data_IF_950377682890
#
_entry.id   IF_950377682890
#
_cell.length_a   1.000
_cell.length_b   1.000
_cell.length_c   1.000
_cell.angle_alpha   90.00
_cell.angle_beta   90.00
_cell.angle_gamma   90.00
#
_symmetry.space_group_name_H-M   'P 1'
#
loop_
_entity.id
_entity.type
_entity.pdbx_description
1 polymer ?
#
# COMPACT_ATOMS: atom_id res chain seq x y z
N UNK A 1 6.73 -4.77 20.22
CA UNK A 1 5.71 -3.08 20.23
C UNK A 1 5.31 -3.36 18.58
N UNK A 2 6.46 -3.59 17.85
CA UNK A 2 6.07 -3.36 16.23
C UNK A 2 4.35 -4.42 16.12
N UNK A 3 4.39 -5.53 16.77
CA UNK A 3 2.98 -6.25 16.38
C UNK A 3 2.64 -6.18 17.09
N UNK A 4 1.90 -5.02 18.19
CA UNK A 4 1.07 -4.34 18.74
C UNK A 4 0.32 -3.27 18.27
N UNK A 5 1.36 -2.70 17.17
CA UNK A 5 0.96 -1.42 16.27
C UNK A 5 0.34 -2.24 15.16
N UNK A 6 1.14 -3.42 14.39
CA UNK A 6 0.46 -3.98 13.38
C UNK A 6 -0.71 -4.29 13.70
N UNK A 7 -1.08 -5.01 14.59
CA UNK A 7 -2.52 -5.69 15.07
C UNK A 7 -3.90 -4.64 15.51
N UNK A 8 -3.16 -3.18 16.04
CA UNK A 8 -4.40 -2.79 16.07
C UNK A 8 -4.46 -1.30 14.85
N UNK A 9 -3.47 -1.61 14.08
CA UNK A 9 -3.75 -0.82 12.73
C UNK A 9 -4.40 -2.12 11.66
N UNK A 10 -4.14 -3.11 11.87
CA UNK A 10 -5.47 -4.04 10.99
C UNK A 10 -6.52 -3.96 11.87
N UNK A 11 -7.01 -4.28 13.15
CA UNK A 11 -8.04 -3.53 13.80
C UNK A 11 -8.72 -2.74 12.87
N UNK A 12 -8.48 -1.24 12.85
CA UNK A 12 -8.65 -0.12 12.38
C UNK A 12 -9.27 -0.55 11.06
N UNK A 13 -7.93 -0.82 10.25
CA UNK A 13 -9.07 -1.30 8.58
C UNK A 13 -10.04 -1.84 8.58
N UNK A 14 -9.63 -3.02 9.15
CA UNK A 14 -11.20 -3.84 9.18
C UNK A 14 -12.41 -2.98 9.72
N UNK A 15 -12.72 -2.03 10.43
CA UNK A 15 -13.67 -1.61 11.14
C UNK A 15 -13.68 -0.82 9.66
N UNK A 16 -12.61 -0.27 9.50
CA UNK A 16 -13.16 0.88 8.02
C UNK A 16 -13.63 -0.05 6.89
N UNK A 17 -13.20 -1.07 6.67
CA UNK A 17 -13.66 -1.63 5.13
C UNK A 17 -15.29 -2.34 5.48
N UNK A 18 -15.40 -2.52 6.95
CA UNK A 18 -16.66 -3.03 6.95
C UNK A 18 -17.74 -2.25 6.79
N UNK A 19 -17.58 -0.91 6.99
CA UNK A 19 -18.00 0.56 7.33
C UNK A 19 -18.70 0.66 5.45
N UNK A 20 -17.20 0.73 4.64
CA UNK A 20 -17.50 1.43 3.25
C UNK A 20 -17.06 0.44 2.15
N UNK A 21 -16.42 -0.86 2.66
CA UNK A 21 -16.28 -2.02 1.29
C UNK A 21 -16.13 -1.83 0.28
N UNK A 22 -15.16 -0.43 0.01
CA UNK A 22 -14.88 -0.26 -1.66
C UNK A 22 -13.48 -0.41 -2.02
N UNK A 23 -12.84 -1.16 -2.42
CA UNK A 23 -11.68 -1.43 -2.54
C UNK A 23 -10.99 -2.33 -2.43
N UNK A 24 -9.92 -2.85 -2.57
CA UNK A 24 -9.17 -3.95 -2.26
C UNK A 24 -7.90 -4.19 -0.95
N UNK A 25 -8.11 -5.41 -0.27
CA UNK A 25 -6.89 -5.42 0.52
C UNK A 25 -6.48 -6.95 0.76
N UNK A 26 -5.49 -6.58 1.18
CA UNK A 26 -4.61 -8.39 1.17
C UNK A 26 -3.44 -8.42 2.49
N UNK A 27 -3.25 -9.46 2.85
CA UNK A 27 -2.72 -9.49 3.38
C UNK A 27 -1.74 -10.77 3.21
N UNK A 28 -0.08 -10.88 3.87
CA UNK A 28 1.18 -11.77 3.38
C UNK A 28 1.27 -12.27 4.67
N UNK A 29 1.08 -13.97 4.93
CA UNK A 29 0.98 -14.40 6.55
C UNK A 29 2.21 -15.31 5.87
N UNK A 30 2.98 -15.72 7.22
CA UNK A 30 4.17 -16.62 6.97
C UNK A 30 3.73 -17.80 8.85
N UNK A 31 3.68 -18.74 8.08
CA UNK A 31 3.20 -19.39 10.09
C UNK A 31 2.40 -19.07 10.87
N UNK A 32 1.18 -18.48 9.92
CA UNK A 32 0.21 -17.88 10.49
C UNK A 32 0.28 -16.36 10.82
N UNK A 33 1.40 -15.73 10.94
CA UNK A 33 1.64 -14.68 11.22
C UNK A 33 1.64 -13.80 9.73
N UNK A 34 0.83 -12.44 10.89
CA UNK A 34 1.09 -11.72 9.26
C UNK A 34 2.07 -10.50 9.41
N UNK A 35 2.78 -10.64 8.22
CA UNK A 35 4.03 -10.12 8.40
C UNK A 35 3.99 -8.67 7.00
N UNK A 36 2.77 -8.08 6.63
CA UNK A 36 2.32 -7.80 5.64
C UNK A 36 1.13 -6.95 4.94
N UNK A 37 0.37 -6.33 4.60
CA UNK A 37 -0.47 -5.76 4.10
C UNK A 37 -0.97 -4.53 3.26
N UNK A 38 -1.57 -4.68 2.20
CA UNK A 38 -2.00 -3.38 1.27
C UNK A 38 -3.32 -3.32 1.30
N UNK A 39 -3.64 -2.10 1.23
CA UNK A 39 -4.95 -1.32 1.44
C UNK A 39 -4.90 -0.26 0.25
N UNK A 40 -6.51 -0.68 -1.09
CA UNK A 40 -6.21 0.14 -1.95
C UNK A 40 -7.67 1.03 -1.78
N UNK A 41 -7.70 1.73 -1.56
CA UNK A 41 -9.60 2.61 -1.26
C UNK A 41 -10.08 2.79 -2.63
N UNK A 42 -11.76 2.09 -2.95
CA UNK A 42 -12.07 2.72 -4.00
C UNK A 42 -11.29 2.68 -5.31
N UNK A 43 -10.30 1.34 -5.05
CA UNK A 43 -9.92 0.81 -6.47
C UNK A 43 -8.74 1.60 -7.03
N UNK A 44 -8.39 3.04 -5.94
CA UNK A 44 -7.41 3.64 -7.02
C UNK A 44 -6.71 4.57 -5.86
N UNK A 45 -7.04 4.46 -4.63
CA UNK A 45 -5.85 5.03 -3.66
C UNK A 45 -5.22 3.92 -2.80
N UNK A 46 -3.78 3.68 -3.06
CA UNK A 46 -3.49 3.00 -2.45
C UNK A 46 -2.58 3.82 -0.99
N UNK A 47 -3.77 3.47 -0.18
CA UNK A 47 -3.36 4.06 0.89
C UNK A 47 -2.54 3.73 2.23
N UNK A 48 -2.71 2.23 2.05
CA UNK A 48 -1.82 1.53 3.46
C UNK A 48 -1.01 0.60 2.49
N UNK A 49 0.75 0.45 2.99
CA UNK A 49 1.31 -0.45 2.35
C UNK A 49 2.28 -0.96 3.87
N UNK A 50 2.39 -1.76 3.92
CA UNK A 50 3.04 -2.43 5.24
C UNK A 50 4.00 -3.53 5.14
N UNK A 51 5.16 -3.60 5.32
CA UNK A 51 5.83 -5.08 5.80
C UNK A 51 6.83 -4.85 7.01
N UNK A 52 6.35 -6.02 7.90
CA UNK A 52 7.68 -6.29 9.04
C UNK A 52 9.12 -5.75 8.75
N UNK A 53 9.59 -5.11 9.39
CA UNK A 53 11.08 -4.78 8.90
C UNK A 53 11.76 -5.82 8.90
N UNK A 54 11.71 -7.01 9.46
CA UNK A 54 12.59 -8.73 9.73
C UNK A 54 12.17 -9.02 7.95
N UNK A 55 11.15 -8.84 7.85
CA UNK A 55 10.31 -8.98 6.42
C UNK A 55 10.73 -8.43 5.25
N UNK A 56 11.34 -7.14 5.21
CA UNK A 56 11.50 -6.24 3.91
C UNK A 56 13.00 -7.30 3.19
N UNK A 57 12.91 -6.56 2.01
CA UNK A 57 14.17 -7.30 0.98
C UNK A 57 13.48 -8.70 0.29
N UNK A 58 12.56 -9.44 1.13
CA UNK A 58 12.06 -10.44 0.52
C UNK A 58 11.24 -10.46 -0.43
N UNK A 59 10.46 -9.66 -0.98
CA UNK A 59 10.22 -9.50 -2.04
C UNK A 59 8.48 -9.55 -1.59
N UNK A 60 8.01 -9.15 -0.52
CA UNK A 60 6.84 -9.36 0.32
C UNK A 60 6.35 -7.98 -0.25
N UNK A 61 6.41 -6.89 -0.06
CA UNK A 61 6.12 -5.35 -0.80
C UNK A 61 5.91 -5.67 -2.04
N UNK A 62 6.89 -6.16 -3.13
CA UNK A 62 6.57 -5.90 -4.36
C UNK A 62 5.60 -7.10 -4.45
N UNK A 63 5.35 -8.15 -4.30
CA UNK A 63 4.19 -9.06 -4.60
C UNK A 63 3.09 -8.56 -4.10
N UNK A 64 3.08 -7.81 -2.69
CA UNK A 64 1.80 -6.95 -2.51
C UNK A 64 1.01 -5.94 -3.57
N UNK A 65 1.77 -5.22 -3.87
CA UNK A 65 1.91 -4.31 -4.59
C UNK A 65 1.06 -4.69 -6.13
N UNK A 66 1.99 -5.89 -6.74
CA UNK A 66 1.75 -6.70 -8.23
C UNK A 66 0.31 -7.13 -7.51
N UNK A 67 -0.34 -7.56 -6.31
CA UNK A 67 -1.50 -8.03 -6.30
C UNK A 67 -2.64 -7.05 -6.21
N UNK A 68 -2.12 -5.94 -5.68
CA UNK A 68 -3.30 -5.09 -6.01
C UNK A 68 -3.47 -4.17 -7.34
N UNK A 69 -2.43 -3.88 -7.82
CA UNK A 69 -2.18 -3.50 -9.47
C UNK A 69 -3.10 -4.35 -10.29
N UNK A 70 -2.98 -5.99 -10.12
CA UNK A 70 -3.86 -6.95 -10.75
C UNK A 70 -5.34 -6.33 -10.61
N UNK A 71 -5.49 -6.64 -9.35
CA UNK A 71 -6.97 -6.58 -8.61
C UNK A 71 -7.87 -4.80 -9.07
N UNK A 72 -7.29 -3.91 -9.36
CA UNK A 72 -7.82 -2.91 -9.47
C UNK A 72 -7.74 -2.42 -10.58
N UNK A 73 -6.91 -3.48 -11.87
CA UNK A 73 -7.04 -3.20 -13.41
C UNK A 73 -8.57 -2.70 -13.72
N UNK A 74 -9.22 -3.72 -13.56
CA UNK A 74 -10.43 -3.54 -14.56
C UNK A 74 -11.52 -2.69 -13.61
N UNK A 75 -11.21 -2.27 -12.31
CA UNK A 75 -12.44 -1.48 -11.41
C UNK A 75 -11.80 -0.06 -10.86
N UNK A 76 -10.54 0.00 -10.93
CA UNK A 76 -10.02 1.83 -10.97
C UNK A 76 -10.75 2.66 -12.14
N UNK A 77 -11.40 3.81 -11.11
CA UNK A 77 -12.19 4.71 -11.78
C UNK A 77 -11.38 5.39 -13.08
N UNK A 78 -10.21 5.80 -13.20
CA UNK A 78 -9.62 6.32 -13.80
C UNK A 78 -8.40 6.09 -14.60
N UNK A 79 -8.61 4.32 -14.24
CA UNK A 79 -7.53 3.72 -14.77
C UNK A 79 -6.13 3.73 -13.85
N UNK A 80 -5.79 4.51 -12.76
CA UNK A 80 -4.38 4.48 -12.13
C UNK A 80 -4.69 4.16 -10.82
N UNK A 81 -3.46 3.64 -10.07
CA UNK A 81 -3.62 3.68 -8.47
C UNK A 81 -2.71 5.04 -8.26
N UNK A 82 -2.95 5.45 -7.29
CA UNK A 82 -2.32 6.92 -6.99
C UNK A 82 -1.77 6.98 -5.37
N UNK A 83 -0.59 7.24 -5.06
CA UNK A 83 -0.06 7.32 -3.52
C UNK A 83 0.52 8.72 -3.34
N UNK A 84 0.65 9.01 -1.97
CA UNK A 84 1.60 9.37 -1.15
C UNK A 84 3.10 8.56 -0.60
N UNK A 85 3.96 9.15 -1.36
CA UNK A 85 5.03 7.88 -0.76
C UNK A 85 6.13 9.25 0.38
N UNK A 86 6.47 8.47 0.86
CA UNK A 86 7.44 9.01 2.17
C UNK A 86 8.97 9.14 1.30
N UNK A 87 9.88 9.86 1.69
CA UNK A 87 11.24 9.74 0.89
C UNK A 87 11.47 8.83 0.69
N UNK A 88 11.82 8.28 1.95
CA UNK A 88 12.49 6.70 2.17
C UNK A 88 11.94 5.44 1.21
N UNK A 89 10.58 5.61 1.23
CA UNK A 89 9.85 4.33 -0.19
C UNK A 89 9.85 4.95 -1.69
N UNK A 90 10.48 6.03 -1.55
CA UNK A 90 10.22 6.42 -3.18
C UNK A 90 10.68 5.40 -4.50
N UNK A 91 11.59 5.28 -3.91
CA UNK A 91 12.69 4.01 -4.67
C UNK A 91 12.53 3.17 -5.11
N UNK A 92 11.32 2.27 -3.74
CA UNK A 92 10.73 1.38 -4.42
C UNK A 92 9.51 1.44 -4.92
N UNK A 93 8.59 2.38 -4.74
CA UNK A 93 7.65 2.88 -5.85
C UNK A 93 8.04 2.84 -7.28
N UNK A 94 8.88 3.59 -7.77
CA UNK A 94 9.69 3.58 -8.57
C UNK A 94 10.34 2.51 -9.45
N UNK A 95 10.61 1.61 -8.51
CA UNK A 95 11.00 0.04 -8.79
C UNK A 95 9.58 -0.83 -9.57
N UNK A 96 8.26 -0.55 -9.04
CA UNK A 96 7.45 -1.36 -9.17
C UNK A 96 6.64 -0.67 -10.06
N UNK A 97 6.69 0.28 -10.75
CA UNK A 97 6.45 0.91 -11.86
C UNK A 97 5.31 2.56 -11.91
N UNK A 98 5.70 3.19 -10.65
CA UNK A 98 5.22 4.29 -10.38
C UNK A 98 5.86 5.05 -10.67
N UNK A 99 5.35 5.96 -11.51
CA UNK A 99 6.29 7.44 -11.61
C UNK A 99 5.22 8.74 -10.24
N UNK A 100 6.53 9.65 -10.12
CA UNK A 100 6.16 10.55 -9.64
C UNK A 100 5.18 12.09 -10.15
N UNK A 101 4.07 11.95 -9.69
CA UNK A 101 2.97 12.79 -10.23
C UNK A 101 2.87 14.34 -10.30
N UNK A 102 3.90 14.84 -9.34
CA UNK A 102 3.75 15.83 -8.84
C UNK A 102 4.91 16.51 -7.71
N UNK A 103 4.90 17.28 -7.74
CA UNK A 103 5.64 18.10 -6.64
C UNK A 103 6.07 17.77 -5.23
N UNK A 104 7.01 17.44 -4.88
CA UNK A 104 6.98 16.91 -3.47
C UNK A 104 6.30 17.91 -2.50
N UNK A 105 5.78 17.59 -1.60
CA UNK A 105 5.38 18.86 -0.09
C UNK A 105 6.00 18.04 0.70
N UNK A 106 6.26 19.77 1.68
CA UNK A 106 7.61 19.64 3.35
C UNK A 106 6.69 18.75 4.35
N UNK A 107 7.02 17.86 4.44
CA UNK A 107 5.77 17.16 5.45
C UNK A 107 6.83 15.98 6.17
N UNK A 108 6.76 15.72 7.38
CA UNK A 108 7.53 14.79 8.71
C UNK A 108 7.66 13.86 7.37
N UNK A 109 9.02 12.87 7.61
CA UNK A 109 8.86 11.74 6.26
C UNK A 109 9.36 12.25 4.77
N UNK A 110 8.67 13.42 4.74
CA UNK A 110 8.74 13.49 3.00
C UNK A 110 6.61 13.18 2.81
N UNK A 111 6.44 14.02 1.68
CA UNK A 111 5.04 13.49 1.16
C UNK A 111 5.55 13.88 -0.59
N UNK A 112 5.67 12.62 -1.27
CA UNK A 112 5.95 12.40 -2.51
C UNK A 112 4.97 12.05 -3.66
N UNK A 113 4.05 12.61 -4.55
CA UNK A 113 3.15 11.83 -5.20
C UNK A 113 3.46 10.90 -6.14
N UNK A 114 3.12 9.87 -6.10
CA UNK A 114 2.97 9.12 -7.13
C UNK A 114 2.08 8.48 -7.49
N UNK A 115 1.87 7.78 -9.04
CA UNK A 115 0.75 7.10 -10.00
C UNK A 115 1.30 5.98 -10.55
N UNK A 116 0.51 5.14 -10.35
CA UNK A 116 0.80 3.55 -11.95
C UNK A 116 -0.42 4.17 -12.76
N UNK A 117 -0.17 4.25 -13.78
CA UNK A 117 -1.26 3.99 -14.82
C UNK A 117 -1.45 2.84 -15.59
N UNK A 118 -2.53 1.86 -15.92
CA UNK A 118 -2.68 1.10 -16.82
C UNK A 118 -2.34 1.42 -18.36
#
# INVERSE_FOLDING_TARGET
ATQFLIDETIQSLSVWWDKNSSGFQSKYSIEGEIVGFIVVKDFWNLSHLFVLPNYQRFGIGKALVQSAIDACKERSPEKKLKLNSSTYAADFYKCVGFRQSGPSLERPGGCIPYEYSY
#
